data_IF_297583009565
#
_entry.id   IF_297583009565
#
_cell.length_a   1.000
_cell.length_b   1.000
_cell.length_c   1.000
_cell.angle_alpha   90.00
_cell.angle_beta   90.00
_cell.angle_gamma   90.00
#
_symmetry.space_group_name_H-M   'P 1'
#
loop_
_entity.id
_entity.type
_entity.pdbx_description
1 polymer ?
#
# COMPACT_ATOMS: atom_id res chain seq x y z
N UNK A 1 7.62 -2.16 -23.85
CA UNK A 1 8.24 -2.07 -23.83
C UNK A 1 8.17 -1.59 -23.15
N UNK A 2 8.97 -1.92 -23.21
CA UNK A 2 9.70 -1.51 -22.30
C UNK A 2 9.70 -0.88 -21.83
N UNK A 3 9.70 -1.23 -23.01
CA UNK A 3 9.95 -0.87 -22.43
C UNK A 3 9.35 -1.12 -21.25
N UNK A 4 8.78 -0.87 -21.43
CA UNK A 4 9.12 -0.61 -20.65
C UNK A 4 9.97 -0.32 -19.85
N UNK A 5 9.76 -0.11 -20.16
CA UNK A 5 10.99 0.92 -19.83
C UNK A 5 10.53 2.18 -18.83
N UNK A 6 11.20 2.33 -17.92
CA UNK A 6 11.60 2.77 -16.94
C UNK A 6 10.13 2.82 -15.95
N UNK A 7 9.78 1.61 -16.39
CA UNK A 7 8.56 1.39 -15.50
C UNK A 7 9.58 0.47 -14.62
N UNK A 8 9.48 0.85 -12.79
CA UNK A 8 9.88 -0.13 -11.84
C UNK A 8 8.73 -0.85 -11.17
N UNK A 9 8.57 -1.76 -10.64
CA UNK A 9 7.68 -2.37 -9.44
C UNK A 9 6.64 -1.27 -9.05
N UNK A 10 7.64 -0.58 -8.63
CA UNK A 10 6.93 0.74 -7.64
C UNK A 10 6.28 1.75 -8.35
N UNK A 11 6.88 1.81 -9.19
CA UNK A 11 5.53 2.96 -10.00
C UNK A 11 4.46 2.17 -10.54
N UNK A 12 4.23 0.37 -10.69
CA UNK A 12 3.31 -0.04 -11.41
C UNK A 12 2.55 -0.12 -10.01
N UNK A 13 2.78 -0.51 -9.05
CA UNK A 13 2.57 -0.62 -7.70
C UNK A 13 1.61 0.65 -7.66
N UNK A 14 2.27 2.04 -7.16
CA UNK A 14 1.40 3.46 -7.41
C UNK A 14 0.07 3.76 -8.61
N UNK A 15 0.86 2.86 -9.85
CA UNK A 15 -0.41 3.48 -10.50
C UNK A 15 -1.57 2.71 -10.22
N UNK A 16 -1.73 1.34 -9.84
CA UNK A 16 -2.45 0.75 -9.26
C UNK A 16 -3.09 0.97 -8.27
N UNK A 17 -2.52 1.24 -7.31
CA UNK A 17 -3.12 2.23 -6.19
C UNK A 17 -3.51 3.51 -6.17
N UNK A 18 -3.16 4.51 -7.42
CA UNK A 18 -4.33 5.61 -7.71
C UNK A 18 -5.42 5.23 -8.01
N UNK A 19 -5.73 3.82 -8.84
CA UNK A 19 -6.95 3.41 -9.79
C UNK A 19 -7.57 2.95 -8.62
N UNK A 20 -7.38 2.26 -7.59
CA UNK A 20 -8.03 1.90 -6.43
C UNK A 20 -8.26 2.74 -5.62
N UNK A 21 -7.83 3.70 -5.64
CA UNK A 21 -8.29 4.92 -4.68
C UNK A 21 -9.43 5.92 -5.17
N UNK A 22 -9.10 5.65 -6.33
CA UNK A 22 -10.39 6.48 -7.15
C UNK A 22 -11.85 5.41 -7.53
N UNK A 23 -11.62 4.21 -6.78
CA UNK A 23 -12.50 3.47 -7.15
C UNK A 23 -13.20 3.37 -5.41
N UNK A 24 -12.44 3.69 -4.68
CA UNK A 24 -12.64 3.81 -3.27
C UNK A 24 -13.28 5.08 -3.18
N UNK A 25 -13.38 6.14 -3.85
CA UNK A 25 -13.54 7.62 -3.66
C UNK A 25 -15.11 7.46 -4.45
N UNK A 26 -15.58 6.74 -5.54
CA UNK A 26 -16.58 6.98 -5.98
C UNK A 26 -17.61 6.21 -4.68
N UNK A 27 -17.29 4.83 -4.34
CA UNK A 27 -18.05 4.12 -3.41
C UNK A 27 -18.52 4.86 -1.72
N UNK A 28 -17.28 6.03 -1.66
CA UNK A 28 -17.74 6.56 -0.68
C UNK A 28 -18.88 7.67 -1.18
N UNK A 29 -18.91 8.15 -2.02
CA UNK A 29 -19.81 8.62 -2.20
C UNK A 29 -21.49 8.48 -2.21
N UNK A 30 -21.26 7.17 -2.52
CA UNK A 30 -22.81 6.46 -2.39
C UNK A 30 -23.06 6.15 -1.25
N UNK A 31 -22.35 6.01 -0.31
CA UNK A 31 -21.75 5.45 0.92
C UNK A 31 -21.95 6.16 2.28
N UNK A 32 -21.57 7.46 1.65
CA UNK A 32 -21.32 8.55 3.14
C UNK A 32 -20.17 8.44 3.72
N UNK A 33 -19.07 7.16 3.65
CA UNK A 33 -18.17 7.34 4.82
C UNK A 33 -17.11 8.15 4.33
N UNK A 34 -16.89 8.31 5.32
CA UNK A 34 -14.99 9.43 5.26
C UNK A 34 -14.34 8.86 4.35
N UNK A 35 -14.11 10.27 3.45
CA UNK A 35 -12.98 9.84 2.43
C UNK A 35 -11.28 9.56 3.22
N UNK A 36 -11.06 9.83 4.24
CA UNK A 36 -9.91 9.70 4.88
C UNK A 36 -10.10 8.22 5.67
N UNK A 37 -11.22 8.15 5.62
CA UNK A 37 -10.84 6.29 6.32
C UNK A 37 -10.95 5.63 5.10
N UNK A 38 -11.59 5.77 4.30
CA UNK A 38 -11.38 4.99 3.36
C UNK A 38 -10.37 4.59 2.70
N UNK A 39 -9.57 6.12 2.37
CA UNK A 39 -8.39 5.87 1.57
C UNK A 39 -7.28 5.40 2.46
N UNK A 40 -7.64 5.69 3.66
CA UNK A 40 -6.51 4.61 5.12
C UNK A 40 -6.78 3.13 4.79
N UNK A 41 -8.04 2.40 5.03
CA UNK A 41 -8.05 1.35 4.62
C UNK A 41 -7.81 0.93 2.94
N UNK A 42 -7.55 1.14 2.59
CA UNK A 42 -7.55 1.22 0.70
C UNK A 42 -5.54 1.05 1.12
N UNK A 43 -5.15 2.05 1.69
CA UNK A 43 -3.79 1.86 1.85
C UNK A 43 -2.96 0.73 2.57
N UNK A 44 -3.81 0.31 3.89
CA UNK A 44 -3.41 -0.90 4.58
C UNK A 44 -4.12 -2.05 3.53
N UNK A 45 -5.17 -1.94 2.86
CA UNK A 45 -5.31 -3.34 1.94
C UNK A 45 -4.01 -3.64 0.53
N UNK A 46 -3.85 -2.57 0.34
CA UNK A 46 -2.79 -2.45 -1.03
C UNK A 46 -1.21 -3.05 -0.43
N UNK A 47 -1.05 -2.37 1.18
CA UNK A 47 0.12 -2.76 1.73
C UNK A 47 0.01 -4.03 2.02
N UNK A 48 -0.87 -4.68 2.34
CA UNK A 48 -0.64 -5.76 2.79
C UNK A 48 -0.31 -7.18 1.64
N UNK A 49 -1.14 -6.73 0.20
CA UNK A 49 -0.95 -7.10 -0.40
C UNK A 49 0.38 -7.42 -1.04
N UNK A 50 1.04 -5.97 -1.17
CA UNK A 50 2.72 -5.87 -1.20
C UNK A 50 3.59 -6.42 -0.40
N UNK A 51 3.49 -6.28 0.40
CA UNK A 51 4.18 -7.17 1.38
C UNK A 51 4.34 -8.56 1.40
N UNK A 52 3.06 -9.19 0.91
CA UNK A 52 3.07 -10.53 1.04
C UNK A 52 2.72 -11.14 -0.10
N UNK A 53 2.56 -10.60 -1.35
CA UNK A 53 2.72 -10.97 -2.89
C UNK A 53 3.83 -10.32 -3.86
N UNK A 54 5.03 -9.05 -2.93
CA UNK A 54 6.01 -8.66 -3.69
C UNK A 54 7.46 -9.00 -2.95
N UNK A 55 8.50 -8.71 -3.67
CA UNK A 55 9.91 -8.19 -2.66
C UNK A 55 9.97 -7.44 -2.82
N UNK A 56 9.05 -5.87 -2.61
CA UNK A 56 9.27 -4.57 -2.72
C UNK A 56 10.10 -4.25 -1.41
N UNK A 57 11.25 -3.48 -1.28
CA UNK A 57 11.63 -2.94 0.00
C UNK A 57 10.42 -2.47 0.30
N UNK A 58 10.51 -1.95 2.30
CA UNK A 58 9.71 -1.05 2.65
C UNK A 58 9.57 0.25 2.17
N UNK A 59 10.53 0.67 2.24
CA UNK A 59 10.82 1.83 1.13
C UNK A 59 10.00 1.93 -0.07
N UNK A 60 10.63 1.23 -0.98
CA UNK A 60 9.63 0.93 -2.16
C UNK A 60 7.73 1.04 -2.16
N UNK A 61 7.48 0.31 -1.40
CA UNK A 61 5.92 0.12 -0.50
C UNK A 61 5.71 1.36 -0.57
N UNK A 62 6.36 2.61 0.26
CA UNK A 62 6.20 3.53 0.94
C UNK A 62 5.54 4.50 -0.12
N UNK A 63 6.76 4.34 -1.07
CA UNK A 63 6.70 5.36 -2.04
C UNK A 63 5.54 5.50 -2.83
N UNK A 64 5.15 3.83 -3.55
CA UNK A 64 3.73 3.33 -3.95
C UNK A 64 2.68 4.15 -3.24
N UNK A 65 2.51 4.09 -2.24
CA UNK A 65 1.24 4.63 -1.58
C UNK A 65 1.58 6.03 -0.87
N UNK A 66 2.66 6.91 -1.72
CA UNK A 66 2.36 8.40 -0.99
C UNK A 66 2.91 9.02 0.31
N UNK A 67 3.88 7.90 1.22
CA UNK A 67 4.39 8.61 2.09
C UNK A 67 5.20 9.09 1.86
N UNK A 68 5.75 10.19 2.78
CA UNK A 68 7.33 10.97 2.20
C UNK A 68 8.56 9.80 2.74
N UNK A 69 8.42 8.70 3.62
CA UNK A 69 9.43 8.05 3.51
C UNK A 69 9.05 6.80 4.45
N UNK A 70 9.79 5.64 4.31
CA UNK A 70 9.46 4.72 5.31
C UNK A 70 8.96 4.73 6.65
N UNK A 71 9.64 5.33 7.56
CA UNK A 71 9.12 5.70 8.64
C UNK A 71 7.79 6.70 8.87
N UNK A 72 7.44 6.98 7.85
CA UNK A 72 6.27 7.84 7.99
C UNK A 72 4.95 6.28 8.10
N UNK A 73 5.24 5.62 6.63
CA UNK A 73 4.72 4.62 6.40
C UNK A 73 4.79 3.30 7.81
N UNK A 74 5.83 2.94 8.56
CA UNK A 74 5.96 2.56 9.39
C UNK A 74 4.94 2.67 10.47
N UNK A 75 4.76 3.96 10.65
CA UNK A 75 4.29 4.56 11.69
C UNK A 75 2.57 4.07 11.16
N UNK A 76 2.08 4.76 10.44
CA UNK A 76 0.78 4.17 10.02
C UNK A 76 0.07 2.81 9.96
N UNK A 77 1.47 2.03 9.17
CA UNK A 77 1.08 0.66 9.49
C UNK A 77 1.27 -0.36 10.79
N UNK A 78 1.74 0.51 11.65
CA UNK A 78 1.92 -0.25 13.00
C UNK A 78 0.66 0.27 13.83
N UNK A 79 -0.01 1.79 13.42
CA UNK A 79 -1.32 2.02 13.62
C UNK A 79 -2.28 1.24 13.31
N UNK A 80 -2.82 0.65 11.94
CA UNK A 80 -3.32 -0.34 11.46
C UNK A 80 -3.62 -1.89 11.65
N UNK A 81 -2.26 -2.25 12.10
CA UNK A 81 -2.08 -3.50 12.33
C UNK A 81 -1.18 -3.96 13.73
N UNK A 82 -1.07 -3.05 14.45
CA UNK A 82 -0.01 -3.30 15.93
C UNK A 82 1.62 -3.69 15.60
N UNK A 83 1.56 -4.05 14.56
CA UNK A 83 3.11 -4.24 14.52
C UNK A 83 3.78 -3.83 12.85
N UNK A 84 5.29 -3.82 12.51
CA UNK A 84 5.57 -3.27 11.81
C UNK A 84 5.47 -4.00 10.31
N UNK A 85 6.06 -3.10 9.04
CA UNK A 85 5.78 -3.69 8.11
C UNK A 85 6.77 -5.02 7.59
N UNK A 86 7.81 -4.41 8.32
CA UNK A 86 8.70 -5.59 8.55
C UNK A 86 8.31 -6.81 9.10
N UNK A 87 8.04 -6.83 10.13
CA UNK A 87 7.84 -8.28 10.87
C UNK A 87 6.44 -8.75 10.22
N UNK A 88 5.25 -7.96 10.19
CA UNK A 88 4.39 -8.80 9.19
C UNK A 88 4.60 -9.56 8.00
N UNK A 89 5.71 -9.10 7.00
CA UNK A 89 6.22 -9.49 6.44
C UNK A 89 6.88 -10.95 6.42
N UNK A 90 8.04 -11.17 7.31
CA UNK A 90 8.45 -11.99 7.78
C UNK A 90 7.38 -13.06 9.08
N UNK A 91 6.37 -12.66 9.46
CA UNK A 91 5.68 -13.74 9.84
C UNK A 91 4.68 -14.06 8.83
N UNK A 92 4.31 -13.53 7.65
CA UNK A 92 3.65 -13.81 6.62
C UNK A 92 4.38 -15.27 6.01
N UNK A 93 5.60 -14.25 5.71
CA UNK A 93 6.31 -15.82 4.50
C UNK A 93 6.49 -16.68 5.59
N UNK A 94 6.65 -16.94 7.04
CA UNK A 94 7.10 -18.30 7.66
C UNK A 94 5.56 -19.13 8.07
N UNK A 95 4.85 -18.09 8.06
CA UNK A 95 3.63 -19.09 8.14
C UNK A 95 3.14 -20.18 6.80
N UNK A 96 3.74 -19.86 5.93
CA UNK A 96 3.60 -20.90 4.52
C UNK A 96 4.30 -22.28 4.46
#
# INVERSE_FOLDING_TARGET
SGLLTGHSSADQVAALFSMHRRTLTRRLAAHGTSITDLAEEGRFEFAQRMLGSTNLDITGIAAALDYADASAFTRAFRRWSGTTPAAWRARRRRGR
#
